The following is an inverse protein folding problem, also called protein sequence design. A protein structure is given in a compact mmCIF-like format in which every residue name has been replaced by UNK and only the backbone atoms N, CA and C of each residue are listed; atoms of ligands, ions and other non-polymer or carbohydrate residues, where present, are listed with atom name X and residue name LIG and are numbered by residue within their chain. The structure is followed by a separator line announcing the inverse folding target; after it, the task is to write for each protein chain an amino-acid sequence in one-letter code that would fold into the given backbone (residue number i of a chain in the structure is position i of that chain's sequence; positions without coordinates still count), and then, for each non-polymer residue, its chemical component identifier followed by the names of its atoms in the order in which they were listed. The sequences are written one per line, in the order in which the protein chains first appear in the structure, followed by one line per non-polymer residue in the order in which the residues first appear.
data_IF_788426682969
#
_entry.id   IF_788426682969
#
_cell.length_a   1.000
_cell.length_b   1.000
_cell.length_c   1.000
_cell.angle_alpha   90.00
_cell.angle_beta   90.00
_cell.angle_gamma   90.00
#
_symmetry.space_group_name_H-M   'P 1'
#
loop_
_entity.id
_entity.type
_entity.pdbx_description
1 polymer ?
#
# COMPACT_ATOMS: atom_id res chain seq x y z
N UNK A 1 -2.88 -8.19 -19.24
CA UNK A 1 -4.10 -7.24 -18.47
C UNK A 1 -3.06 -6.50 -17.90
N UNK A 2 -2.98 -5.36 -17.76
CA UNK A 2 -2.20 -4.85 -16.13
C UNK A 2 -2.61 -4.05 -15.61
N UNK A 3 -2.53 -4.43 -14.53
CA UNK A 3 -3.45 -3.64 -12.92
C UNK A 3 -2.69 -2.45 -12.16
N UNK A 4 -2.75 -1.35 -12.13
CA UNK A 4 -2.58 -0.58 -11.18
C UNK A 4 -2.94 0.14 -9.94
N UNK A 5 -4.27 -0.20 -9.95
CA UNK A 5 -5.25 0.45 -8.95
C UNK A 5 -6.08 -1.11 -8.49
N UNK A 6 -5.98 -1.20 -7.30
CA UNK A 6 -6.78 -2.18 -6.95
C UNK A 6 -7.40 -1.81 -5.76
N UNK A 7 -8.74 -1.91 -5.37
CA UNK A 7 -9.39 -2.13 -3.64
C UNK A 7 -9.73 -3.53 -3.23
N UNK A 8 -9.09 -3.54 -1.78
CA UNK A 8 -9.18 -5.06 -1.54
C UNK A 8 -9.66 -5.19 0.07
N UNK A 9 -9.91 -5.82 0.12
CA UNK A 9 -10.98 -6.20 1.96
C UNK A 9 -9.91 -7.16 2.40
N UNK A 10 -9.03 -6.75 3.50
CA UNK A 10 -8.37 -7.53 4.13
C UNK A 10 -8.87 -8.02 5.53
N UNK A 11 -8.86 -8.85 6.17
CA UNK A 11 -9.24 -9.39 7.31
C UNK A 11 -8.35 -10.20 8.32
N UNK A 12 -7.56 -9.94 8.81
CA UNK A 12 -6.96 -10.86 9.57
C UNK A 12 -7.27 -11.49 10.86
N UNK A 13 -6.55 -12.56 10.90
CA UNK A 13 -7.07 -13.83 11.95
C UNK A 13 -7.31 -13.57 13.06
N UNK A 14 -8.74 -14.08 13.17
CA UNK A 14 -8.76 -14.03 15.36
C UNK A 14 -7.62 -14.88 15.68
N UNK A 15 -7.49 -14.29 17.20
CA UNK A 15 -6.59 -15.26 18.23
C UNK A 15 -7.72 -16.27 18.54
N UNK A 16 -7.18 -17.50 18.75
CA UNK A 16 -7.67 -18.60 19.34
C UNK A 16 -7.94 -18.26 20.48
N UNK A 17 -9.33 -19.03 21.08
CA UNK A 17 -9.63 -19.17 22.77
C UNK A 17 -9.10 -19.40 24.02
N UNK A 18 -8.68 -18.97 24.77
CA UNK A 18 -8.44 -19.10 25.89
C UNK A 18 -9.10 -20.56 26.71
N UNK A 19 -8.86 -21.47 27.34
CA UNK A 19 -9.11 -22.71 27.82
C UNK A 19 -9.71 -22.55 29.19
N UNK A 20 -10.97 -23.55 29.80
CA UNK A 20 -11.06 -22.84 30.95
C UNK A 20 -10.79 -24.16 31.53
N UNK A 21 -10.27 -24.91 32.28
CA UNK A 21 -9.69 -26.55 32.77
C UNK A 21 -9.21 -26.37 33.90
N UNK A 22 -9.47 -27.62 34.60
CA UNK A 22 -9.07 -27.73 36.04
C UNK A 22 -7.92 -29.00 35.97
N UNK A 23 -7.00 -29.12 36.92
CA UNK A 23 -6.77 -30.34 37.31
C UNK A 23 -7.74 -31.79 38.35
N UNK A 24 -7.76 -32.77 37.51
CA UNK A 24 -8.42 -33.64 38.31
C UNK A 24 -7.81 -34.80 38.54
N UNK A 25 -7.25 -35.66 39.43
CA UNK A 25 -6.74 -36.77 39.88
C UNK A 25 -7.27 -37.45 40.84
N UNK A 26 -6.65 -38.76 40.68
CA UNK A 26 -7.15 -39.49 41.77
C UNK A 26 -6.55 -39.19 43.57
N UNK A 27 -7.07 -38.60 43.61
CA UNK A 27 -6.82 -37.99 45.47
C UNK A 27 -7.13 -36.54 45.51
N UNK A 28 -6.89 -35.94 44.04
CA UNK A 28 -7.15 -34.35 44.15
C UNK A 28 -8.55 -34.03 43.05
N UNK A 29 -9.38 -33.94 43.97
CA UNK A 29 -10.21 -33.76 43.18
C UNK A 29 -10.57 -32.17 42.97
N UNK A 30 -9.60 -31.22 43.72
CA UNK A 30 -9.94 -29.69 43.27
C UNK A 30 -8.68 -29.17 42.93
N UNK A 31 -7.68 -29.87 42.17
CA UNK A 31 -6.75 -29.26 41.82
C UNK A 31 -6.61 -28.31 40.79
N UNK A 32 -6.67 -27.10 40.87
CA UNK A 32 -5.96 -26.09 40.22
C UNK A 32 -6.20 -25.69 39.02
N UNK A 33 -6.26 -24.74 38.59
CA UNK A 33 -6.64 -24.39 36.93
C UNK A 33 -5.50 -24.57 36.35
N UNK A 34 -5.61 -25.09 34.88
CA UNK A 34 -4.98 -26.10 34.10
C UNK A 34 -5.19 -26.09 32.50
N UNK A 35 -6.09 -24.97 32.07
CA UNK A 35 -6.34 -24.37 31.00
C UNK A 35 -5.15 -23.24 30.45
N UNK A 36 -4.52 -23.45 29.26
CA UNK A 36 -3.68 -22.78 27.85
C UNK A 36 -4.69 -21.91 27.76
N UNK A 37 -3.33 -20.87 27.21
CA UNK A 37 -3.78 -20.30 26.09
C UNK A 37 -4.05 -20.18 24.79
N UNK A 38 -4.68 -19.69 23.74
CA UNK A 38 -5.28 -19.64 22.65
C UNK A 38 -3.92 -19.08 21.73
N UNK A 39 -3.61 -19.59 20.65
CA UNK A 39 -2.59 -19.11 19.65
C UNK A 39 -3.06 -17.63 18.96
N UNK A 40 -2.23 -16.78 18.80
CA UNK A 40 -2.36 -15.74 17.59
C UNK A 40 -2.87 -16.10 16.45
N UNK A 41 -3.96 -15.41 15.76
CA UNK A 41 -4.38 -15.26 14.75
C UNK A 41 -3.31 -14.69 13.56
N UNK A 42 -3.23 -14.98 12.03
CA UNK A 42 -2.70 -14.63 11.14
C UNK A 42 -2.59 -12.98 10.99
N UNK A 43 -1.40 -12.70 10.62
CA UNK A 43 -0.99 -11.53 10.28
C UNK A 43 -1.11 -11.12 8.21
N UNK A 44 -1.62 -10.70 7.92
CA UNK A 44 -1.19 -9.98 6.40
C UNK A 44 -0.60 -9.34 5.99
N UNK A 45 0.65 -9.70 5.16
CA UNK A 45 2.19 -9.19 5.27
C UNK A 45 1.95 -8.93 3.56
N UNK A 46 2.21 -7.45 3.44
CA UNK A 46 2.85 -7.18 2.01
C UNK A 46 4.30 -7.79 2.05
N UNK A 47 4.49 -8.00 0.65
CA UNK A 47 6.41 -8.42 0.63
C UNK A 47 6.69 -8.01 -1.19
N UNK A 48 7.58 -7.53 -1.21
CA UNK A 48 7.97 -6.92 -2.48
C UNK A 48 8.14 -8.21 -3.31
N UNK A 49 8.16 -8.40 -4.49
CA UNK A 49 8.42 -9.25 -5.41
C UNK A 49 9.01 -8.80 -6.40
N UNK A 50 10.16 -8.90 -7.08
CA UNK A 50 10.81 -8.21 -8.35
C UNK A 50 10.52 -8.66 -9.56
N UNK A 51 9.92 -9.93 -9.24
CA UNK A 51 9.31 -10.56 -10.46
C UNK A 51 7.91 -10.07 -11.18
N UNK A 52 7.20 -9.49 -10.12
CA UNK A 52 5.95 -8.72 -10.05
C UNK A 52 6.41 -7.48 -11.09
N UNK A 53 5.02 -7.16 -12.06
CA UNK A 53 4.99 -5.81 -12.72
C UNK A 53 3.48 -5.40 -12.66
N UNK A 54 2.77 -6.36 -11.95
CA UNK A 54 1.29 -6.02 -12.20
C UNK A 54 0.29 -6.69 -10.75
N UNK A 55 -0.64 -5.59 -10.26
CA UNK A 55 -1.41 -5.91 -9.17
C UNK A 55 -2.74 -7.18 -9.74
N UNK A 56 -1.95 -7.82 -10.49
CA UNK A 56 -3.27 -8.69 -11.35
C UNK A 56 -4.04 -9.78 -10.34
N UNK A 57 -2.94 -9.98 -9.74
CA UNK A 57 -3.49 -11.51 -8.62
C UNK A 57 -4.37 -10.49 -7.65
N UNK A 58 -4.02 -9.60 -7.25
CA UNK A 58 -4.73 -8.56 -6.11
C UNK A 58 -5.92 -9.01 -6.72
N UNK A 59 -6.44 -8.64 -8.16
CA UNK A 59 -7.50 -7.97 -8.40
C UNK A 59 -8.30 -9.24 -8.31
N UNK A 60 -7.89 -10.52 -8.47
CA UNK A 60 -8.26 -11.85 -8.91
C UNK A 60 -9.05 -12.09 -6.90
N UNK A 61 -8.14 -11.76 -6.17
CA UNK A 61 -7.95 -11.99 -5.00
C UNK A 61 -8.04 -10.89 -3.85
N UNK A 62 -9.85 -10.23 -4.34
CA UNK A 62 -9.84 -8.81 -3.42
C UNK A 62 -10.40 -9.27 -2.02
N UNK A 63 -10.71 -10.25 -1.57
CA UNK A 63 -10.82 -10.65 -0.13
C UNK A 63 -10.07 -11.43 0.38
N UNK A 64 -9.08 -11.07 1.25
CA UNK A 64 -8.05 -11.96 2.11
C UNK A 64 -8.72 -12.06 3.20
N UNK A 65 -8.72 -13.06 3.69
CA UNK A 65 -9.20 -13.98 4.94
C UNK A 65 -7.84 -14.63 5.96
N UNK A 66 -7.11 -13.98 6.88
CA UNK A 66 -6.06 -14.59 7.74
C UNK A 66 -6.54 -16.22 8.86
N UNK A 67 -5.89 -17.18 8.50
CA UNK A 67 -6.22 -18.19 9.36
C UNK A 67 -6.67 -17.74 11.40
N UNK A 68 -7.76 -17.98 11.98
CA UNK A 68 -7.82 -18.19 13.01
C UNK A 68 -6.55 -19.20 13.83
N UNK A 69 -5.85 -18.18 14.96
CA UNK A 69 -5.31 -18.95 16.19
C UNK A 69 -6.02 -20.39 16.51
N UNK A 70 -5.40 -21.26 16.78
CA UNK A 70 -5.77 -22.50 17.50
C UNK A 70 -6.21 -22.35 18.73
N UNK A 71 -7.09 -22.92 19.32
CA UNK A 71 -7.44 -22.70 20.73
C UNK A 71 -6.93 -23.06 21.79
N UNK A 72 -6.43 -22.73 23.00
CA UNK A 72 -6.11 -23.28 23.88
C UNK A 72 -6.78 -24.40 24.46
N UNK A 73 -5.80 -25.86 24.85
CA UNK A 73 -7.00 -26.79 25.86
C UNK A 73 -6.15 -26.97 27.44
N UNK A 74 -6.53 -27.95 28.01
CA UNK A 74 -6.69 -28.68 29.09
C UNK A 74 -4.63 -29.24 29.01
N UNK A 75 -4.58 -29.21 30.18
CA UNK A 75 -3.09 -29.33 30.64
C UNK A 75 -2.26 -28.33 30.32
N UNK A 76 -2.80 -27.12 30.35
CA UNK A 76 -1.61 -25.64 30.22
C UNK A 76 -1.30 -26.33 28.47
N UNK A 77 -1.82 -26.86 27.93
CA UNK A 77 -1.56 -26.74 26.29
C UNK A 77 -2.13 -25.57 25.72
N UNK A 78 -0.79 -24.70 25.19
CA UNK A 78 -1.27 -23.83 24.83
C UNK A 78 -1.38 -24.21 22.87
N UNK A 79 -2.42 -22.93 22.32
CA UNK A 79 -3.21 -23.28 21.09
C UNK A 79 -1.60 -22.73 20.30
N UNK A 80 -1.60 -23.94 18.84
CA UNK A 80 -0.80 -23.04 17.61
C UNK A 80 -0.98 -21.56 17.33
N UNK A 81 0.01 -20.50 16.90
CA UNK A 81 -0.27 -19.84 16.25
C UNK A 81 -1.16 -20.12 14.92
N UNK A 82 -1.50 -19.27 14.15
CA UNK A 82 -1.60 -19.41 12.76
C UNK A 82 -0.06 -18.49 12.02
N UNK A 83 -0.35 -19.35 10.73
CA UNK A 83 0.85 -19.09 9.81
C UNK A 83 0.22 -17.10 9.13
N UNK A 84 1.68 -16.61 9.28
CA UNK A 84 0.91 -15.05 8.77
C UNK A 84 0.70 -15.55 6.86
N UNK A 85 -0.12 -14.68 5.98
CA UNK A 85 0.13 -14.84 5.09
C UNK A 85 0.61 -13.55 4.24
N UNK A 86 1.19 -13.81 3.67
CA UNK A 86 2.25 -13.23 2.45
C UNK A 86 1.96 -13.06 1.22
N UNK A 87 1.70 -11.77 1.26
CA UNK A 87 1.28 -11.73 -0.51
C UNK A 87 2.27 -10.42 -0.85
N UNK A 88 2.86 -11.39 -2.33
CA UNK A 88 3.68 -10.50 -2.81
C UNK A 88 3.11 -9.26 -3.87
N UNK A 89 3.78 -8.38 -3.94
CA UNK A 89 3.43 -7.07 -4.47
C UNK A 89 4.67 -7.29 -5.48
N UNK A 90 4.16 -5.95 -6.69
CA UNK A 90 5.32 -5.20 -7.13
C UNK A 90 6.50 -4.22 -6.28
N UNK A 91 7.65 -4.07 -7.25
CA UNK A 91 8.25 -2.24 -6.18
C UNK A 91 7.29 -1.30 -6.64
N UNK A 92 7.20 -0.54 -6.00
CA UNK A 92 6.95 0.92 -6.23
C UNK A 92 4.90 1.00 -5.75
N UNK A 93 4.51 0.06 -5.22
CA UNK A 93 3.56 -0.38 -4.37
C UNK A 93 2.53 0.33 -3.41
N UNK A 94 2.04 1.06 -3.38
CA UNK A 94 1.43 2.22 -2.57
C UNK A 94 0.29 1.36 -1.43
N UNK A 95 0.13 1.59 -0.32
CA UNK A 95 -1.01 0.90 0.44
C UNK A 95 -1.52 1.93 1.22
N UNK A 96 -3.13 2.04 0.83
CA UNK A 96 -3.60 3.25 1.69
C UNK A 96 -4.85 3.11 2.11
N UNK A 97 -5.38 2.52 3.51
CA UNK A 97 -6.32 2.99 4.29
C UNK A 97 -7.45 3.66 3.61
N UNK A 98 -8.45 2.90 3.19
CA UNK A 98 -9.48 3.90 2.82
C UNK A 98 -11.05 4.53 3.80
N UNK A 99 -10.52 3.89 5.05
CA UNK A 99 -11.46 3.80 6.47
C UNK A 99 -10.74 5.44 7.05
N UNK A 100 -9.46 5.17 6.63
CA UNK A 100 -8.94 6.63 7.62
C UNK A 100 -7.60 7.62 6.54
N UNK A 101 -8.19 7.40 5.37
CA UNK A 101 -7.25 7.70 4.06
C UNK A 101 -5.80 8.09 4.35
N UNK A 102 -5.60 6.83 5.32
CA UNK A 102 -3.87 7.04 5.76
C UNK A 102 -3.26 5.95 4.75
N UNK A 103 -1.43 6.38 4.42
CA UNK A 103 -0.50 5.61 4.14
C UNK A 103 -0.15 4.93 4.39
N UNK A 104 -0.26 3.45 4.38
CA UNK A 104 0.21 2.45 5.72
C UNK A 104 1.40 2.34 5.02
N UNK A 105 1.55 2.25 3.68
CA UNK A 105 3.26 1.98 3.61
C UNK A 105 3.15 2.32 1.86
N UNK A 106 4.41 2.47 2.03
CA UNK A 106 5.12 2.86 0.51
C UNK A 106 6.46 1.51 0.40
N UNK A 107 6.13 0.91 -0.75
CA UNK A 107 6.97 -0.41 -0.95
C UNK A 107 7.98 -0.05 -1.96
N UNK A 108 9.03 0.32 -1.90
CA UNK A 108 10.13 1.00 -2.90
C UNK A 108 11.37 0.14 -3.13
N UNK A 109 11.57 -0.71 -1.48
CA UNK A 109 12.93 -1.46 -1.83
C UNK A 109 12.73 -2.89 -2.14
N UNK A 110 13.61 -4.07 -3.20
CA UNK A 110 13.43 -5.30 -2.78
C UNK A 110 13.45 -5.63 -1.26
N UNK A 111 12.96 -6.31 -0.46
CA UNK A 111 12.69 -7.00 0.33
C UNK A 111 11.43 -6.16 1.65
N UNK A 112 11.50 -4.97 0.98
CA UNK A 112 10.15 -4.19 1.65
C UNK A 112 9.15 -5.30 2.10
N UNK A 113 8.86 -5.44 3.14
CA UNK A 113 7.67 -6.06 4.01
C UNK A 113 7.08 -4.96 5.13
N UNK A 114 5.52 -4.57 5.11
CA UNK A 114 4.47 -4.28 5.92
C UNK A 114 3.16 -5.51 6.23
N UNK A 115 3.17 -5.48 7.87
CA UNK A 115 1.95 -5.83 8.46
C UNK A 115 0.85 -4.70 7.91
N UNK A 116 0.19 -5.41 6.63
CA UNK A 116 -1.34 -4.49 6.51
C UNK A 116 -1.93 -4.82 7.34
N UNK A 117 -2.48 -5.32 8.19
CA UNK A 117 -3.75 -5.83 9.37
C UNK A 117 -3.04 -7.06 10.04
N UNK A 118 -3.07 -6.81 11.42
CA UNK A 118 -2.79 -7.48 12.49
C UNK A 118 -3.48 -8.53 12.81
N UNK A 119 -2.93 -9.82 13.01
CA UNK A 119 -3.65 -10.85 13.91
C UNK A 119 -4.22 -10.58 14.97
N UNK A 120 -5.31 -10.98 15.12
CA UNK A 120 -6.00 -11.29 16.87
C UNK A 120 -4.89 -11.82 17.70
N UNK A 121 -4.53 -11.07 19.16
CA UNK A 121 -4.40 -11.70 20.15
C UNK A 121 -5.13 -13.25 20.56
N UNK A 122 -3.80 -14.28 21.04
CA UNK A 122 -4.98 -15.55 21.80
C UNK A 122 -5.56 -15.12 22.75
N UNK A 123 -6.44 -15.74 23.35
CA UNK A 123 -7.07 -15.58 24.61
C UNK A 123 -6.79 -16.40 25.78
N UNK A 124 -6.50 -15.32 26.91
CA UNK A 124 -5.55 -16.32 28.17
C UNK A 124 -6.82 -17.40 28.37
N UNK A 125 -6.45 -18.45 28.95
CA UNK A 125 -6.45 -19.78 29.89
C UNK A 125 -6.80 -19.35 31.01
N UNK A 126 -7.45 -20.03 32.18
CA UNK A 126 -7.63 -19.96 33.23
C UNK A 126 -6.60 -19.81 34.14
N UNK A 127 -5.76 -20.70 33.87
CA UNK A 127 -4.59 -20.56 34.43
C UNK A 127 -3.45 -19.11 34.79
N UNK A 128 -3.38 -18.30 33.71
CA UNK A 128 -2.57 -16.95 33.72
C UNK A 128 -3.41 -16.45 34.60
N UNK A 129 -4.57 -16.16 35.29
CA UNK A 129 -5.54 -15.57 35.79
C UNK A 129 -5.70 -15.96 37.51
N UNK A 130 -5.02 -16.80 37.80
CA UNK A 130 -5.24 -17.60 39.32
C UNK A 130 -4.36 -16.22 39.92
N UNK A 131 -4.86 -16.25 41.04
CA UNK A 131 -4.03 -15.60 41.87
C UNK A 131 -4.39 -15.84 43.41
N UNK A 132 -3.91 -15.12 44.86
CA UNK A 132 -3.76 -15.71 46.34
C UNK A 132 -5.16 -15.42 46.76
N UNK A 133 -6.37 -14.39 46.07
CA UNK A 133 -7.42 -14.38 46.20
C UNK A 133 -8.39 -15.49 45.72
N UNK A 134 -7.95 -15.55 44.19
CA UNK A 134 -8.76 -16.89 43.40
C UNK A 134 -7.85 -17.46 42.62
N UNK A 135 -7.38 -18.75 43.67
CA UNK A 135 -6.59 -19.72 43.33
C UNK A 135 -7.45 -20.79 42.31
N UNK A 136 -8.16 -20.97 41.25
CA UNK A 136 -9.02 -21.35 40.43
C UNK A 136 -10.10 -20.62 40.20
N UNK A 137 -10.04 -19.96 39.06
CA UNK A 137 -10.54 -18.35 38.67
C UNK A 137 -11.11 -19.90 37.10
N UNK A 138 -12.56 -19.33 37.49
CA UNK A 138 -13.44 -20.16 36.56
C UNK A 138 -13.69 -19.82 34.66
N UNK A 139 -12.94 -18.90 34.68
CA UNK A 139 -13.06 -18.34 33.04
C UNK A 139 -11.71 -18.02 32.56
N UNK A 140 -11.61 -17.99 31.47
CA UNK A 140 -10.72 -18.23 29.83
C UNK A 140 -11.47 -16.85 29.05
N UNK A 141 -10.01 -15.89 28.63
CA UNK A 141 -10.47 -14.70 27.33
C UNK A 141 -11.08 -15.40 26.50
N UNK A 142 -11.39 -15.11 25.28
CA UNK A 142 -12.16 -15.40 24.14
C UNK A 142 -11.04 -14.69 23.09
N UNK A 143 -10.59 -15.38 21.66
CA UNK A 143 -9.30 -14.62 20.88
C UNK A 143 -10.07 -13.41 20.86
N UNK A 144 -9.02 -12.23 20.47
CA UNK A 144 -8.53 -11.05 20.11
C UNK A 144 -9.38 -11.00 18.83
N UNK A 145 -10.21 -10.06 18.20
CA UNK A 145 -10.74 -10.51 16.62
C UNK A 145 -9.14 -9.22 15.94
N UNK A 146 -9.22 -10.24 14.65
CA UNK A 146 -8.32 -9.63 13.94
C UNK A 146 -8.65 -8.34 13.11
N UNK A 147 -7.62 -7.86 12.83
CA UNK A 147 -8.03 -6.35 12.29
C UNK A 147 -8.65 -6.51 10.97
N UNK A 148 -9.66 -5.83 10.77
CA UNK A 148 -10.62 -5.78 9.29
C UNK A 148 -9.84 -4.47 8.76
N UNK A 149 -9.78 -4.64 7.20
CA UNK A 149 -9.53 -2.67 6.60
C UNK A 149 -9.80 -3.09 5.29
N UNK A 150 -10.34 -1.53 4.77
CA UNK A 150 -10.21 -1.54 2.90
C UNK A 150 -9.48 -0.86 3.27
N UNK A 151 -8.41 -1.53 1.92
CA UNK A 151 -7.30 -1.08 1.62
C UNK A 151 -7.03 -0.67 0.11
N UNK A 152 -6.99 0.41 -0.27
CA UNK A 152 -6.75 1.07 -2.13
C UNK A 152 -4.80 0.52 -2.02
N UNK A 153 -4.91 -0.27 -3.07
CA UNK A 153 -3.55 -0.86 -3.60
C UNK A 153 -3.00 0.24 -4.38
N UNK A 154 -1.95 0.43 -4.88
CA UNK A 154 -1.26 1.41 -6.08
C UNK A 154 -0.69 1.28 -6.61
N UNK A 155 -0.43 0.54 -7.90
CA UNK A 155 1.47 1.26 -8.41
C UNK A 155 1.73 1.64 -8.69
N UNK A 156 2.97 2.61 -8.16
CA UNK A 156 3.14 4.75 -8.61
C UNK A 156 4.10 4.18 -9.52
N UNK A 157 5.46 2.87 -9.49
CA UNK A 157 6.46 2.81 -10.62
C UNK A 157 5.64 2.39 -11.89
N UNK A 158 5.59 2.74 -12.96
CA UNK A 158 5.23 2.27 -13.95
C UNK A 158 5.90 2.22 -14.91
N UNK A 159 7.06 2.42 -15.31
CA UNK A 159 8.23 1.77 -15.67
C UNK A 159 9.53 2.65 -14.95
N UNK A 160 10.63 2.22 -15.12
CA UNK A 160 12.11 2.74 -14.90
C UNK A 160 12.63 4.47 -16.00
N UNK A 161 11.98 4.07 -17.11
CA UNK A 161 12.34 5.02 -18.12
C UNK A 161 11.33 5.81 -18.98
N UNK A 162 10.56 7.10 -18.87
CA UNK A 162 9.51 7.38 -19.66
C UNK A 162 9.92 7.95 -21.37
N UNK A 163 9.68 7.34 -22.26
CA UNK A 163 10.18 8.34 -23.41
C UNK A 163 9.34 9.05 -23.37
N UNK A 164 9.35 10.31 -24.04
CA UNK A 164 9.18 11.96 -23.87
C UNK A 164 9.34 12.67 -25.45
N UNK A 165 8.54 13.15 -26.20
CA UNK A 165 8.59 13.55 -27.30
C UNK A 165 7.91 13.95 -28.28
N UNK A 166 8.14 15.05 -29.06
CA UNK A 166 6.50 15.62 -30.05
C UNK A 166 6.30 14.21 -30.49
N UNK A 167 4.98 14.28 -31.42
CA UNK A 167 4.48 13.37 -31.93
C UNK A 167 5.17 12.84 -33.27
N UNK A 168 5.12 11.43 -34.22
CA UNK A 168 5.76 11.55 -34.99
C UNK A 168 7.37 11.26 -35.11
N UNK A 169 8.33 11.82 -34.12
CA UNK A 169 9.38 11.80 -33.84
C UNK A 169 10.05 10.10 -33.17
N UNK A 170 9.44 9.16 -33.56
CA UNK A 170 9.96 7.99 -33.94
C UNK A 170 9.72 7.37 -32.49
N UNK A 171 9.23 7.10 -31.23
CA UNK A 171 9.24 7.26 -30.14
C UNK A 171 8.71 5.69 -29.82
N UNK A 172 7.22 5.31 -30.39
CA UNK A 172 7.06 3.92 -30.52
C UNK A 172 7.63 2.92 -31.60
N UNK A 173 8.23 3.66 -32.49
CA UNK A 173 9.43 2.77 -33.46
C UNK A 173 10.40 2.15 -32.88
N UNK A 174 10.92 3.20 -31.73
CA UNK A 174 12.24 2.88 -30.81
C UNK A 174 11.71 1.69 -29.94
N UNK A 175 10.30 1.83 -29.30
CA UNK A 175 10.49 0.91 -28.25
C UNK A 175 10.24 -0.45 -29.19
N UNK A 176 9.23 -0.09 -30.13
CA UNK A 176 9.48 -1.75 -30.59
C UNK A 176 10.75 -2.52 -31.35
N UNK A 177 11.62 -1.82 -31.53
CA UNK A 177 12.86 -1.54 -31.80
C UNK A 177 13.47 -2.74 -30.54
N UNK A 178 13.33 -1.86 -29.35
CA UNK A 178 14.38 -2.02 -28.03
C UNK A 178 13.88 -3.01 -27.38
N UNK A 179 12.26 -3.34 -27.37
CA UNK A 179 11.61 -4.62 -26.49
C UNK A 179 11.93 -5.63 -27.48
N UNK A 180 12.33 -6.64 -26.18
CA UNK A 180 12.88 -8.42 -26.82
C UNK A 180 11.22 -8.79 -26.85
N UNK A 181 10.27 -8.33 -26.27
CA UNK A 181 8.82 -8.76 -26.08
C UNK A 181 7.96 -7.84 -27.32
N UNK A 182 6.76 -8.16 -27.53
CA UNK A 182 5.99 -7.43 -28.91
C UNK A 182 5.40 -6.69 -27.29
N UNK A 183 5.37 -5.52 -27.71
CA UNK A 183 4.78 -4.12 -26.43
C UNK A 183 3.70 -4.40 -26.37
N UNK A 184 2.93 -4.40 -24.27
CA UNK A 184 2.21 -4.98 -24.48
C UNK A 184 1.35 -3.49 -24.12
N UNK A 185 0.23 -3.64 -25.17
CA UNK A 185 -0.61 -2.28 -24.84
C UNK A 185 -0.97 -2.91 -23.05
N UNK A 186 -0.67 -1.67 -22.80
CA UNK A 186 -1.43 -1.92 -21.11
C UNK A 186 -3.29 -1.29 -21.52
N UNK A 187 -4.13 -1.65 -21.18
CA UNK A 187 -4.94 -1.04 -21.20
C UNK A 187 -5.50 -0.48 -19.50
N UNK A 188 -5.40 0.93 -18.76
CA UNK A 188 -5.54 1.17 -18.24
C UNK A 188 -6.64 1.86 -18.28
N UNK A 189 -7.65 1.61 -17.07
CA UNK A 189 -9.04 2.12 -17.23
C UNK A 189 -9.49 3.41 -17.35
N UNK A 190 -8.49 4.25 -17.11
CA UNK A 190 -7.96 5.64 -16.55
C UNK A 190 -7.43 6.47 -18.15
N UNK A 191 -7.21 5.83 -18.76
CA UNK A 191 -6.75 6.48 -20.18
C UNK A 191 -7.18 5.75 -21.12
N UNK A 192 -7.46 7.17 -22.09
CA UNK A 192 -8.20 6.91 -23.43
C UNK A 192 -7.16 6.54 -24.37
N UNK A 193 -5.24 6.45 -23.96
CA UNK A 193 -4.28 6.23 -24.68
C UNK A 193 -3.63 5.52 -23.58
N UNK A 194 -3.59 3.74 -24.85
CA UNK A 194 -2.70 3.16 -23.47
C UNK A 194 -1.16 3.31 -23.79
N UNK A 195 -0.51 3.63 -22.74
CA UNK A 195 1.11 3.64 -23.02
C UNK A 195 1.39 1.98 -23.23
N UNK A 196 2.41 2.29 -24.21
CA UNK A 196 3.20 1.26 -25.10
C UNK A 196 4.00 0.46 -24.01
N UNK A 197 4.13 -0.25 -22.95
CA UNK A 197 5.27 -0.78 -21.92
C UNK A 197 6.01 -1.82 -22.78
N UNK A 198 7.55 -1.67 -22.62
CA UNK A 198 8.87 -2.63 -23.42
C UNK A 198 10.06 -3.05 -22.32
N UNK A 199 10.03 -3.73 -22.16
CA UNK A 199 11.05 -4.52 -21.47
C UNK A 199 12.37 -4.31 -22.25
N UNK A 200 13.26 -3.53 -21.70
CA UNK A 200 14.86 -3.26 -22.66
C UNK A 200 15.76 -4.36 -21.57
N UNK A 201 15.92 -5.30 -22.43
CA UNK A 201 17.76 -5.44 -21.92
C UNK A 201 18.78 -5.07 -22.95
N UNK A 202 19.82 -4.55 -22.20
CA UNK A 202 21.26 -3.52 -22.91
C UNK A 202 22.11 -4.81 -23.30
N UNK A 203 23.42 -4.59 -23.53
CA UNK A 203 24.25 -5.10 -24.42
C UNK A 203 25.02 -6.10 -23.18
N UNK A 204 25.05 -4.91 -22.02
CA UNK A 204 25.72 -5.60 -20.37
C UNK A 204 24.84 -6.49 -19.89
N UNK A 205 23.45 -7.24 -19.94
CA UNK A 205 22.40 -7.96 -19.83
C UNK A 205 21.83 -7.10 -18.44
N UNK A 206 22.08 -5.85 -17.92
CA UNK A 206 21.36 -4.88 -17.23
C UNK A 206 19.57 -5.05 -17.89
N UNK A 207 18.32 -4.50 -16.88
CA UNK A 207 17.28 -5.12 -17.66
C UNK A 207 16.04 -4.04 -16.91
N UNK A 208 15.47 -2.77 -17.59
CA UNK A 208 14.50 -1.87 -17.08
C UNK A 208 13.36 -2.06 -18.15
N UNK A 209 11.89 -1.63 -17.47
CA UNK A 209 11.25 -1.15 -18.30
C UNK A 209 10.73 0.44 -18.88
N UNK A 210 10.73 0.72 -20.01
CA UNK A 210 10.77 1.71 -20.64
C UNK A 210 9.07 1.49 -21.03
N UNK A 211 8.24 3.01 -20.99
CA UNK A 211 7.32 3.12 -21.10
C UNK A 211 6.85 4.06 -22.24
N UNK A 212 6.22 4.23 -23.52
CA UNK A 212 6.03 5.41 -24.57
C UNK A 212 5.01 5.99 -23.97
N UNK A 213 5.57 7.63 -23.50
CA UNK A 213 4.74 8.47 -22.99
C UNK A 213 3.79 9.18 -23.88
N UNK A 214 2.49 8.85 -24.57
CA UNK A 214 2.14 9.07 -25.14
C UNK A 214 1.34 10.82 -24.91
N UNK A 215 1.36 11.76 -26.00
CA UNK A 215 -0.09 12.41 -25.68
C UNK A 215 0.97 14.28 -25.10
N UNK A 216 1.72 14.26 -24.95
CA UNK A 216 2.39 15.67 -25.47
C UNK A 216 1.85 16.46 -26.76
N UNK A 217 0.84 17.34 -26.53
CA UNK A 217 0.79 18.33 -27.93
C UNK A 217 0.38 19.42 -26.98
N UNK A 218 0.82 20.63 -27.32
CA UNK A 218 0.33 22.00 -27.34
C UNK A 218 -1.04 22.25 -26.56
N UNK A 219 -0.89 22.49 -25.34
CA UNK A 219 -2.04 22.86 -24.40
C UNK A 219 -2.39 21.51 -23.40
N UNK A 220 -1.29 20.65 -23.43
CA UNK A 220 -2.51 19.70 -23.01
C UNK A 220 -2.05 20.39 -21.25
N UNK A 221 -1.75 20.62 -20.68
CA UNK A 221 -1.50 21.77 -19.44
C UNK A 221 -2.65 22.36 -18.97
N UNK A 222 -3.40 22.87 -19.77
CA UNK A 222 -4.72 23.59 -20.11
C UNK A 222 -5.89 23.05 -19.68
N UNK A 223 -6.37 22.10 -19.38
CA UNK A 223 -7.52 21.21 -18.35
C UNK A 223 -8.46 20.70 -19.34
N UNK A 224 -8.17 19.87 -20.46
CA UNK A 224 -9.11 19.39 -21.58
C UNK A 224 -8.06 17.90 -20.77
N UNK A 225 -8.65 17.39 -20.05
CA UNK A 225 -8.65 15.75 -19.66
C UNK A 225 -7.52 14.95 -19.86
N UNK A 226 -6.46 15.10 -20.93
CA UNK A 226 -5.69 13.91 -21.52
C UNK A 226 -4.36 14.58 -20.84
N UNK A 227 -3.95 15.66 -20.93
CA UNK A 227 -2.37 16.11 -20.29
C UNK A 227 -2.50 15.53 -18.96
N UNK A 228 -3.38 15.86 -17.90
CA UNK A 228 -3.14 15.51 -16.47
C UNK A 228 -2.72 14.15 -15.96
N UNK A 229 -3.51 13.23 -16.83
CA UNK A 229 -3.13 11.62 -16.67
C UNK A 229 -2.29 11.50 -16.83
N UNK A 230 -1.82 12.03 -18.46
CA UNK A 230 -0.24 11.31 -19.56
C UNK A 230 0.32 11.77 -18.22
N UNK A 231 0.98 12.78 -17.62
CA UNK A 231 1.95 14.26 -16.56
C UNK A 231 2.01 13.22 -15.35
N UNK A 232 0.80 12.38 -14.87
CA UNK A 232 1.30 11.15 -13.68
C UNK A 232 1.80 10.47 -13.93
N UNK A 233 1.91 9.80 -15.53
CA UNK A 233 2.89 8.49 -15.82
C UNK A 233 3.94 9.43 -16.12
N UNK A 234 4.44 10.09 -16.41
CA UNK A 234 5.89 10.83 -16.07
C UNK A 234 6.67 10.80 -14.76
N UNK A 235 5.51 11.22 -13.96
CA UNK A 235 5.96 11.38 -12.49
C UNK A 235 6.19 10.23 -11.82
N UNK A 236 5.87 9.15 -12.60
CA UNK A 236 5.88 7.44 -11.86
C UNK A 236 7.50 6.87 -12.98
N UNK A 237 7.97 8.06 -13.25
CA UNK A 237 9.36 7.31 -13.86
C UNK A 237 10.41 7.80 -13.70
N UNK A 238 11.49 7.07 -13.16
CA UNK A 238 13.02 7.36 -12.54
C UNK A 238 13.89 8.08 -13.47
N UNK A 239 13.65 8.04 -14.92
CA UNK A 239 14.41 8.84 -16.04
C UNK A 239 13.62 8.99 -16.99
N UNK A 240 13.97 10.19 -17.64
CA UNK A 240 13.26 11.09 -18.73
C UNK A 240 14.35 10.81 -20.14
N UNK A 241 13.69 9.99 -20.75
CA UNK A 241 14.37 9.83 -22.18
C UNK A 241 13.48 10.66 -23.64
N UNK A 242 14.30 12.10 -23.55
CA UNK A 242 13.64 12.84 -24.46
C UNK A 242 14.16 13.00 -26.18
N UNK A 243 13.50 12.58 -26.78
CA UNK A 243 13.35 11.92 -28.33
C UNK A 243 12.59 13.64 -29.26
N UNK A 244 14.17 13.25 -29.72
CA UNK A 244 13.98 14.55 -31.03
C UNK A 244 14.07 14.57 -32.24
N UNK A 245 13.40 14.81 -32.88
CA UNK A 245 13.53 14.69 -34.54
C UNK A 245 14.51 15.65 -35.19
N UNK A 246 15.64 15.08 -35.53
CA UNK A 246 16.73 15.98 -35.97
C UNK A 246 16.41 15.87 -37.57
N UNK A 247 15.51 15.55 -38.64
CA UNK A 247 14.99 15.52 -39.84
C UNK A 247 14.02 16.82 -40.31
N UNK A 248 13.92 17.34 -39.00
CA UNK A 248 12.81 18.65 -39.03
C UNK A 248 11.73 18.16 -40.72
N UNK A 249 11.04 16.87 -41.31
CA UNK A 249 11.28 17.08 -41.93
C UNK A 249 9.25 17.61 -42.36
N UNK A 250 8.82 17.86 -40.74
CA UNK A 250 7.53 17.93 -40.42
C UNK A 250 7.82 19.51 -40.26
N UNK A 251 8.89 20.61 -40.90
CA UNK A 251 8.94 21.71 -40.77
C UNK A 251 9.05 22.62 -39.10
N UNK A 252 9.07 21.94 -38.50
CA UNK A 252 9.07 22.20 -37.00
C UNK A 252 10.90 22.05 -36.75
N UNK A 253 11.16 23.41 -35.72
CA UNK A 253 12.38 23.54 -34.98
C UNK A 253 12.72 22.38 -34.26
N UNK A 254 14.25 21.51 -34.24
CA UNK A 254 14.55 20.49 -33.26
C UNK A 254 14.41 20.88 -31.81
N UNK A 255 14.92 22.23 -32.05
CA UNK A 255 15.26 23.04 -30.72
C UNK A 255 14.28 23.57 -29.79
N UNK A 256 12.86 24.19 -31.07
CA UNK A 256 11.62 24.61 -30.23
C UNK A 256 10.96 23.41 -29.84
N UNK A 257 11.24 22.38 -30.09
CA UNK A 257 10.65 21.17 -29.95
C UNK A 257 10.74 20.56 -28.54
N UNK A 258 12.18 20.61 -28.47
CA UNK A 258 12.93 20.37 -26.72
C UNK A 258 11.89 21.18 -26.18
N UNK A 259 12.39 22.50 -25.97
CA UNK A 259 12.06 23.50 -25.28
C UNK A 259 10.40 23.34 -24.60
N UNK A 260 9.73 23.71 -25.58
CA UNK A 260 8.25 23.11 -26.00
C UNK A 260 8.15 21.99 -24.90
N UNK A 261 8.22 21.04 -25.12
CA UNK A 261 8.45 19.77 -24.18
C UNK A 261 8.49 19.91 -23.06
N UNK A 262 9.42 20.65 -22.61
CA UNK A 262 10.29 20.70 -21.00
C UNK A 262 9.29 21.88 -20.50
N UNK A 263 8.81 22.91 -21.45
CA UNK A 263 7.70 23.97 -20.64
C UNK A 263 6.66 23.19 -19.69
N UNK A 264 5.73 21.86 -20.80
CA UNK A 264 5.10 21.03 -20.42
C UNK A 264 5.48 20.62 -19.03
N UNK A 265 6.91 19.60 -19.09
CA UNK A 265 6.94 18.99 -17.85
C UNK A 265 6.64 20.25 -16.78
N UNK A 266 7.35 20.82 -16.95
CA UNK A 266 7.75 22.15 -15.52
C UNK A 266 6.13 22.63 -15.49
N UNK A 267 5.35 22.72 -16.19
CA UNK A 267 4.26 23.35 -16.29
C UNK A 267 3.25 22.54 -14.91
N UNK A 268 3.38 21.23 -15.38
CA UNK A 268 2.85 19.93 -14.75
C UNK A 268 3.07 20.11 -13.22
N UNK A 269 4.68 19.79 -13.28
CA UNK A 269 5.50 19.51 -11.89
C UNK A 269 6.97 19.84 -12.04
N UNK A 270 7.41 20.46 -11.33
CA UNK A 270 8.50 21.08 -11.53
C UNK A 270 9.61 19.67 -11.28
N UNK A 271 9.42 19.19 -10.28
CA UNK A 271 10.51 18.01 -10.11
C UNK A 271 10.62 17.40 -11.09
N UNK A 272 9.44 17.01 -12.33
CA UNK A 272 9.68 16.64 -13.66
C UNK A 272 10.93 17.21 -14.06
N UNK A 273 11.55 18.40 -13.91
CA UNK A 273 12.47 18.82 -14.77
C UNK A 273 14.15 18.49 -13.89
N UNK A 274 13.78 18.53 -12.70
CA UNK A 274 14.98 17.78 -11.81
C UNK A 274 15.51 16.46 -11.73
N UNK A 275 14.60 15.15 -12.70
CA UNK A 275 15.12 14.08 -13.45
C UNK A 275 16.23 13.97 -14.25
N UNK A 276 16.70 13.29 -13.69
CA UNK A 276 17.73 12.50 -15.14
C UNK A 276 17.08 12.65 -16.44
N UNK A 277 17.85 13.16 -17.41
CA UNK A 277 16.88 13.64 -18.55
C UNK A 277 18.51 12.94 -20.02
N UNK A 278 17.93 12.13 -20.11
CA UNK A 278 19.06 11.51 -21.42
C UNK A 278 18.67 12.27 -23.02
N UNK A 279 19.05 13.00 -23.76
CA UNK A 279 18.63 13.62 -24.90
C UNK A 279 18.92 12.27 -25.83
N UNK A 280 17.86 12.38 -26.98
CA UNK A 280 18.06 11.38 -28.03
C UNK A 280 17.83 11.83 -29.23
N UNK A 281 18.30 12.52 -30.42
CA UNK A 281 18.65 12.95 -31.72
C UNK A 281 18.37 11.74 -32.71
N UNK A 282 17.11 11.72 -33.15
CA UNK A 282 16.39 10.19 -33.78
C UNK A 282 16.26 11.13 -34.96
N UNK A 283 16.28 10.07 -35.80
CA UNK A 283 16.33 10.27 -37.58
C UNK A 283 17.62 10.44 -38.15
N UNK A 284 18.48 10.09 -37.61
CA UNK A 284 19.84 10.51 -38.08
C UNK A 284 20.61 9.42 -39.70
N UNK A 285 19.69 8.87 -40.10
CA UNK A 285 20.03 8.49 -41.24
C UNK A 285 19.50 9.46 -42.51
N UNK A 286 18.59 10.70 -41.92
CA UNK A 286 18.39 12.17 -42.93
C UNK A 286 19.25 12.61 -43.13
N UNK A 287 19.60 13.21 -44.31
CA UNK A 287 20.91 14.08 -44.42
C UNK A 287 20.36 15.45 -44.04
N UNK A 288 19.49 16.00 -43.85
CA UNK A 288 19.38 17.58 -42.98
C UNK A 288 19.78 17.26 -41.71
N UNK A 289 19.44 16.04 -40.93
CA UNK A 289 19.71 15.65 -39.49
C UNK A 289 20.88 16.10 -39.05
N UNK A 290 21.99 15.87 -39.65
CA UNK A 290 23.25 16.38 -39.43
C UNK A 290 23.78 17.78 -39.28
N UNK A 291 23.17 18.77 -39.86
CA UNK A 291 22.97 20.06 -40.01
C UNK A 291 22.44 20.59 -38.81
N UNK A 292 20.69 20.15 -38.12
CA UNK A 292 20.01 20.28 -37.32
C UNK A 292 20.78 20.12 -35.93
N UNK A 293 21.49 18.98 -36.30
CA UNK A 293 22.12 18.89 -34.95
C UNK A 293 23.18 19.19 -34.60
N UNK A 294 24.25 20.15 -35.31
CA UNK A 294 24.93 21.17 -35.16
C UNK A 294 24.48 22.22 -34.62
N UNK A 295 23.50 22.59 -35.02
CA UNK A 295 22.49 23.92 -34.56
C UNK A 295 22.00 23.68 -33.28
N UNK A 296 21.22 22.53 -32.70
CA UNK A 296 20.91 22.20 -31.65
C UNK A 296 21.65 22.11 -30.41
N UNK A 297 22.62 21.15 -31.26
CA UNK A 297 24.06 20.81 -30.20
C UNK A 297 24.38 22.66 -29.67
N UNK A 298 24.68 23.35 -30.34
CA UNK A 298 24.85 24.70 -29.94
C UNK A 298 24.32 25.35 -28.74
N UNK A 299 22.87 25.42 -28.96
CA UNK A 299 22.06 25.55 -28.42
C UNK A 299 21.68 24.91 -26.69
N UNK A 300 22.09 23.92 -26.60
CA UNK A 300 21.67 22.68 -25.80
C UNK A 300 23.19 22.15 -25.00
N UNK A 301 23.45 22.76 -23.86
CA UNK A 301 24.46 22.50 -23.17
C UNK A 301 24.12 21.30 -22.41
N UNK A 302 24.04 20.06 -23.06
CA UNK A 302 24.08 19.05 -22.95
C UNK A 302 24.62 17.51 -23.96
N UNK A 303 25.13 16.59 -22.92
CA UNK A 303 25.16 15.23 -24.26
C UNK A 303 23.97 15.00 -24.96
N UNK A 304 23.82 14.48 -26.12
CA UNK A 304 23.12 14.41 -27.25
C UNK A 304 23.52 12.87 -28.00
N UNK A 305 22.63 12.23 -27.79
CA UNK A 305 22.89 11.09 -28.40
C UNK A 305 22.05 10.73 -30.12
N UNK A 306 22.85 10.44 -30.69
CA UNK A 306 22.35 10.10 -32.29
C UNK A 306 22.07 8.61 -32.42
N UNK A 307 21.01 8.27 -32.76
CA UNK A 307 20.04 7.49 -33.13
C UNK A 307 19.19 7.36 -34.34
N UNK A 308 19.22 6.23 -35.03
CA UNK A 308 18.38 6.11 -36.21
C UNK A 308 17.47 4.95 -35.75
N UNK A 309 16.21 5.22 -34.80
CA UNK A 309 15.38 3.88 -34.89
C UNK A 309 14.75 3.39 -35.45
N UNK A 310 15.00 3.67 -37.24
CA UNK A 310 14.60 3.06 -38.32
C UNK A 310 15.63 1.92 -38.58
N UNK A 311 17.00 2.26 -38.43
CA UNK A 311 18.32 1.33 -38.95
C UNK A 311 18.51 0.45 -37.67
N UNK A 312 18.61 1.31 -36.38
CA UNK A 312 18.77 0.58 -35.30
C UNK A 312 20.41 1.31 -34.82
N UNK A 313 20.63 1.95 -35.46
CA UNK A 313 22.31 2.94 -35.25
C UNK A 313 22.25 3.70 -34.18
N UNK A 314 23.49 3.58 -33.49
CA UNK A 314 23.40 4.12 -32.22
C UNK A 314 22.61 3.61 -30.82
N UNK A 315 21.38 3.15 -30.85
CA UNK A 315 20.57 2.54 -29.98
C UNK A 315 21.45 2.13 -28.63
N UNK A 316 22.07 0.84 -28.95
CA UNK A 316 22.88 0.43 -27.82
C UNK A 316 23.74 1.38 -26.89
N UNK A 317 24.16 2.69 -27.14
CA UNK A 317 24.93 3.41 -26.68
C UNK A 317 23.96 3.79 -25.47
N UNK A 318 23.18 4.57 -26.00
CA UNK A 318 21.75 5.16 -25.80
C UNK A 318 21.18 4.38 -24.44
N UNK A 319 20.94 2.71 -24.69
CA UNK A 319 20.42 2.24 -23.73
C UNK A 319 21.68 2.11 -22.57
N UNK A 320 22.88 1.94 -22.40
CA UNK A 320 23.84 1.98 -21.82
C UNK A 320 23.69 3.02 -21.13
N UNK A 321 23.71 3.95 -21.38
CA UNK A 321 23.85 5.28 -21.02
C UNK A 321 22.17 5.91 -19.96
N UNK A 322 21.01 5.07 -20.31
CA UNK A 322 19.95 5.02 -19.58
C UNK A 322 20.16 4.09 -18.41
N UNK A 323 20.67 3.11 -18.70
CA UNK A 323 20.74 2.06 -17.75
C UNK A 323 22.01 2.94 -16.35
N UNK A 324 22.99 2.86 -17.06
CA UNK A 324 24.00 4.07 -16.18
C UNK A 324 23.21 5.12 -15.34
N UNK A 325 22.21 6.02 -15.84
CA UNK A 325 21.53 7.25 -15.24
C UNK A 325 20.86 6.16 -14.23
N UNK A 326 20.31 5.48 -14.49
CA UNK A 326 19.26 4.48 -13.06
C UNK A 326 19.98 4.12 -12.39
N UNK A 327 21.43 3.41 -12.07
CA UNK A 327 22.10 2.82 -11.18
C UNK A 327 22.73 3.84 -10.50
N UNK A 328 22.75 5.24 -11.14
CA UNK A 328 22.78 6.66 -10.50
C UNK A 328 22.41 6.78 -9.62
N UNK A 329 20.74 6.69 -9.76
CA UNK A 329 19.66 7.07 -9.15
C UNK A 329 19.40 6.62 -7.81
N UNK A 330 20.07 6.88 -6.42
CA UNK A 330 19.88 6.76 -5.73
C UNK A 330 18.16 6.38 -4.92
N UNK A 331 17.52 5.14 -4.61
CA UNK A 331 16.41 5.17 -4.18
C UNK A 331 15.91 6.35 -3.26
N UNK A 332 15.44 7.24 -3.95
CA UNK A 332 14.69 8.24 -2.84
C UNK A 332 13.13 7.93 -2.83
N UNK A 333 12.75 8.19 -1.22
CA UNK A 333 11.29 7.59 -0.78
C UNK A 333 10.00 8.54 -1.95
N UNK A 334 9.56 7.89 -2.39
CA UNK A 334 8.47 8.52 -3.36
C UNK A 334 7.67 9.64 -2.40
N UNK A 335 7.44 9.82 -1.57
CA UNK A 335 7.26 10.74 -0.52
C UNK A 335 8.38 10.95 0.39
N UNK A 336 8.15 12.86 0.49
CA UNK A 336 9.19 13.87 1.57
C UNK A 336 8.37 13.09 2.61
N UNK A 337 9.54 13.08 3.38
CA UNK A 337 9.69 12.35 5.25
C UNK A 337 8.34 13.31 5.75
N UNK A 338 8.17 14.68 5.44
CA UNK A 338 6.71 15.49 5.42
C UNK A 338 5.37 14.64 6.08
N UNK A 339 4.99 13.93 4.99
CA UNK A 339 3.74 13.20 5.21
C UNK A 339 3.87 12.39 6.10
N UNK A 340 4.89 11.29 6.45
CA UNK A 340 4.81 10.14 7.26
C UNK A 340 5.47 10.61 8.48
N UNK A 341 6.24 12.26 8.93
CA UNK A 341 6.01 12.56 10.48
C UNK A 341 4.29 12.74 10.68
N UNK A 342 4.16 13.89 9.75
CA UNK A 342 2.62 14.14 10.46
C UNK A 342 1.73 13.72 11.21
N UNK A 343 2.02 11.53 10.67
CA UNK A 343 0.84 10.74 11.09
C UNK A 343 1.54 10.15 12.36
N UNK A 344 3.08 10.38 12.52
CA UNK A 344 3.28 9.41 13.94
C UNK A 344 2.92 10.47 15.18
N UNK A 345 2.73 11.58 15.04
CA UNK A 345 2.44 12.94 15.87
C UNK A 345 0.95 12.35 16.35
N UNK A 346 0.87 11.28 17.18
CA UNK A 346 0.24 11.14 18.53
C UNK A 346 -0.27 12.30 18.76
N UNK A 347 -0.55 13.24 18.66
CA UNK A 347 -1.80 14.31 19.31
C UNK A 347 -2.70 13.58 20.28
N UNK A 348 -1.87 13.51 21.42
CA UNK A 348 -3.14 12.77 22.49
C UNK A 348 -3.50 13.76 22.85
N UNK A 349 -4.96 14.15 22.10
CA UNK A 349 -6.06 14.23 22.64
C UNK A 349 -6.20 13.49 23.13
N UNK A 350 -6.80 13.48 24.41
CA UNK A 350 -7.68 13.03 25.64
C UNK A 350 -8.57 12.56 25.07
N UNK A 351 -8.89 12.02 24.22
CA UNK A 351 -10.06 11.29 23.64
C UNK A 351 -10.78 9.86 24.72
N UNK A 352 -11.56 10.42 24.87
CA UNK A 352 -11.90 8.98 25.74
C UNK A 352 -11.90 7.92 24.52
N UNK A 353 -11.15 6.10 24.73
CA UNK A 353 -11.21 5.24 24.02
C UNK A 353 -12.75 4.93 24.11
N UNK A 354 -13.74 5.86 24.33
CA UNK A 354 -14.99 5.38 24.08
C UNK A 354 -16.04 6.58 24.00
N UNK A 355 -17.37 6.05 23.09
CA UNK A 355 -18.95 7.44 23.47
C UNK A 355 -19.79 6.95 24.23
N UNK A 356 -20.54 7.71 24.93
CA UNK A 356 -21.55 6.84 25.33
C UNK A 356 -22.93 8.01 24.56
N UNK A 357 -24.09 7.57 24.14
CA UNK A 357 -24.93 8.75 23.97
C UNK A 357 -26.58 7.45 24.08
N UNK A 358 -27.54 8.72 24.41
CA UNK A 358 -28.84 7.75 24.77
C UNK A 358 -29.17 7.70 23.60
N UNK A 359 -30.00 6.29 23.15
CA UNK A 359 -30.55 6.65 22.19
C UNK A 359 -31.83 5.86 22.18
N UNK A 360 -32.82 6.93 22.61
CA UNK A 360 -34.82 6.61 22.94
C UNK A 360 -34.21 6.46 24.66
N UNK A 361 -34.60 5.21 25.08
CA UNK A 361 -34.27 4.60 26.85
C UNK A 361 -32.77 4.25 26.77
N UNK A 362 -32.29 3.92 26.17
CA UNK A 362 -30.84 2.95 26.41
C UNK A 362 -29.66 3.87 26.12
N UNK A 363 -29.24 3.46 27.10
CA UNK A 363 -27.85 4.01 26.93
C UNK A 363 -26.93 3.28 26.29
N UNK A 364 -25.99 3.63 25.12
CA UNK A 364 -25.37 3.56 23.87
C UNK A 364 -23.97 3.25 23.81
N UNK A 365 -23.17 2.86 24.57
CA UNK A 365 -22.19 2.91 24.77
C UNK A 365 -20.82 1.91 23.42
N UNK A 366 -20.37 3.02 22.35
CA UNK A 366 -19.25 2.27 21.76
C UNK A 366 -17.85 3.02 21.56
N UNK A 367 -16.96 2.13 21.02
CA UNK A 367 -15.92 2.16 20.90
C UNK A 367 -14.73 0.90 20.59
N UNK A 368 -13.84 1.07 20.16
CA UNK A 368 -13.38 0.13 19.27
C UNK A 368 -12.53 -0.96 20.95
N UNK A 369 -11.86 -0.09 21.74
CA UNK A 369 -11.32 -0.83 23.45
C UNK A 369 -12.56 -1.74 23.90
N UNK A 370 -14.24 -1.05 23.96
CA UNK A 370 -14.96 -1.37 24.66
C UNK A 370 -15.17 -2.34 24.06
N UNK A 371 -15.78 -2.95 22.81
CA UNK A 371 -16.60 -3.42 21.42
C UNK A 371 -15.13 -5.01 21.57
N UNK A 372 -13.82 -4.32 21.78
CA UNK A 372 -12.82 -5.36 21.55
C UNK A 372 -12.83 -5.90 23.28
N UNK A 373 -13.22 -5.59 24.32
CA UNK A 373 -13.03 -6.00 25.35
C UNK A 373 -14.20 -6.91 25.43
N UNK A 374 -15.59 -6.36 24.95
CA UNK A 374 -16.68 -7.17 24.99
C UNK A 374 -16.70 -8.38 24.37
N UNK A 375 -16.20 -8.72 23.15
CA UNK A 375 -16.20 -9.78 22.15
C UNK A 375 -14.96 -10.80 22.57
N UNK A 376 -13.66 -10.31 23.34
CA UNK A 376 -12.93 -10.72 24.32
C UNK A 376 -13.55 -11.74 25.71
N UNK A 377 -14.36 -11.26 25.95
CA UNK A 377 -14.82 -11.86 27.30
C UNK A 377 -16.16 -13.05 27.00
N UNK A 378 -15.69 -14.04 28.00
CA UNK A 378 -16.51 -15.36 28.28
C UNK A 378 -17.36 -14.84 28.82
N UNK A 379 -19.27 -14.42 28.76
CA UNK A 379 -20.14 -14.11 29.76
C UNK A 379 -20.85 -15.24 30.89
N UNK A 380 -19.66 -15.50 31.66
CA UNK A 380 -19.29 -16.68 32.36
C UNK A 380 -20.10 -15.12 34.15
N UNK A 381 -20.34 -16.01 35.24
CA UNK A 381 -20.45 -14.90 36.44
C UNK A 381 -19.21 -13.77 36.33
N UNK A 382 -18.34 -14.87 36.89
CA UNK A 382 -17.06 -14.32 36.94
C UNK A 382 -16.68 -13.52 35.88
N UNK A 383 -16.78 -13.93 34.34
CA UNK A 383 -16.42 -13.15 33.28
C UNK A 383 -16.95 -11.82 33.48
N UNK A 384 -18.33 -11.83 33.61
CA UNK A 384 -19.49 -11.06 33.53
C UNK A 384 -19.28 -9.43 34.71
N UNK A 385 -18.58 -10.41 35.98
CA UNK A 385 -18.29 -9.13 36.91
C UNK A 385 -17.05 -8.44 36.28
N UNK A 386 -15.90 -9.63 36.25
CA UNK A 386 -14.82 -8.44 35.44
C UNK A 386 -14.69 -7.52 34.55
N UNK A 387 -15.56 -7.89 33.33
CA UNK A 387 -15.77 -7.20 32.37
C UNK A 387 -16.41 -5.36 32.90
N UNK A 388 -17.37 -5.80 34.14
CA UNK A 388 -17.82 -4.86 34.20
C UNK A 388 -17.06 -3.63 35.46
N UNK A 389 -15.92 -4.73 36.32
CA UNK A 389 -14.79 -4.12 36.92
C UNK A 389 -14.07 -3.40 36.09
N UNK A 390 -14.08 -3.74 34.50
CA UNK A 390 -12.90 -2.80 33.58
C UNK A 390 -13.99 -2.44 33.23
N UNK A 391 -14.78 -1.62 33.03
CA UNK A 391 -15.33 -0.59 32.41
C UNK A 391 -15.48 0.65 33.49
N UNK A 392 -15.70 0.12 34.77
CA UNK A 392 -15.57 0.99 35.73
C UNK A 392 -14.03 1.56 35.69
N UNK A 393 -12.82 0.61 35.57
CA UNK A 393 -12.02 1.30 35.68
C UNK A 393 -11.27 2.18 34.39
N UNK A 394 -12.02 2.10 33.32
CA UNK A 394 -12.22 3.01 31.92
C UNK A 394 -13.22 4.37 31.98
N UNK A 395 -13.46 4.93 33.27
CA UNK A 395 -14.28 5.59 34.08
C UNK A 395 -15.74 5.64 33.11
N UNK A 396 -16.43 4.54 32.57
CA UNK A 396 -17.75 4.43 31.56
C UNK A 396 -18.86 4.34 32.52
N UNK A 397 -18.80 3.85 33.92
CA UNK A 397 -19.82 4.11 35.06
C UNK A 397 -20.17 5.77 35.30
N UNK A 398 -18.72 6.39 35.15
CA UNK A 398 -18.79 7.70 36.10
C UNK A 398 -19.37 8.93 35.02
N UNK A 399 -19.20 8.59 33.83
CA UNK A 399 -19.98 8.93 32.57
C UNK A 399 -21.66 8.86 32.31
N UNK A 400 -21.40 7.66 32.45
CA UNK A 400 -23.02 7.57 32.60
C UNK A 400 -24.02 7.73 33.66
N UNK A 401 -23.25 7.93 35.10
CA UNK A 401 -23.85 8.66 35.96
C UNK A 401 -23.73 10.22 35.38
N UNK A 402 -23.11 11.21 34.99
CA UNK A 402 -23.30 12.44 34.63
C UNK A 402 -24.21 12.51 33.43
N UNK A 403 -24.24 11.44 32.73
CA UNK A 403 -25.99 11.59 31.66
C UNK A 403 -27.06 11.29 32.32
N UNK A 404 -26.73 11.16 33.94
CA UNK A 404 -28.19 10.95 34.66
C UNK A 404 -28.69 9.10 34.37
N UNK A 405 -28.19 8.44 34.26
CA UNK A 405 -28.52 6.47 34.56
C UNK A 405 -29.31 6.80 35.77
N UNK A 406 -30.29 5.79 35.97
CA UNK A 406 -30.74 5.60 37.07
C UNK A 406 -30.61 3.64 36.92
N UNK A 407 -30.27 3.20 38.18
CA UNK A 407 -30.73 1.83 38.48
C UNK A 407 -32.23 1.29 37.97
N UNK A 408 -31.82 0.28 37.08
CA UNK A 408 -32.34 -0.48 36.10
C UNK A 408 -32.57 -0.25 34.71
N UNK A 409 -31.88 0.81 34.23
CA UNK A 409 -31.85 1.37 33.14
C UNK A 409 -31.10 0.63 32.20
N UNK A 410 -31.16 0.47 30.66
CA UNK A 410 -30.71 -0.09 29.35
C UNK A 410 -29.36 0.24 29.11
N UNK A 411 -28.08 -0.16 28.99
CA UNK A 411 -26.91 -0.10 28.74
C UNK A 411 -26.95 -1.56 27.64
N UNK A 412 -26.69 -0.71 26.22
CA UNK A 412 -26.22 -1.27 25.06
C UNK A 412 -24.82 -1.18 24.38
N UNK A 413 -24.19 -2.36 24.31
CA UNK A 413 -22.84 -2.08 23.88
C UNK A 413 -23.15 -3.47 22.81
N UNK A 414 -22.70 -2.75 21.47
CA UNK A 414 -22.98 -3.66 20.49
C UNK A 414 -24.10 -4.26 20.15
N UNK A 415 -24.62 -5.47 19.81
CA UNK A 415 -25.90 -6.33 20.29
C UNK A 415 -26.41 -6.49 21.65
N UNK A 416 -25.26 -6.41 22.36
CA UNK A 416 -25.42 -6.89 23.88
C UNK A 416 -26.34 -5.81 24.70
N UNK A 417 -26.84 -5.91 25.54
CA UNK A 417 -28.16 -5.29 26.43
C UNK A 417 -27.79 -6.07 27.73
N UNK A 418 -27.75 -4.86 28.70
CA UNK A 418 -28.05 -5.80 29.80
C UNK A 418 -28.21 -4.00 31.05
N UNK A 419 -28.74 -4.55 32.20
CA UNK A 419 -29.16 -3.51 33.28
C UNK A 419 -28.04 -2.48 34.09
N UNK A 420 -27.99 -1.96 34.15
CA UNK A 420 -26.96 -0.67 35.10
C UNK A 420 -27.79 -1.37 36.03
N UNK A 421 -26.66 -1.54 37.18
CA UNK A 421 -26.65 -1.66 38.45
C UNK A 421 -25.36 -0.88 39.26
N UNK A 422 -25.85 -0.55 40.47
CA UNK A 422 -24.82 0.04 40.92
C UNK A 422 -23.65 -0.66 41.84
#
# INVERSE_FOLDING_TARGET
MFVDEVIIEVKAGNGGDGCTAFRREKYIPMGGPFGGNGGKGADIIFKVDMGLRTLLDLRYNKHIKGHKGSNGLGKNMNGKNAENIIIKVPQGTTVTDLDTGLILADLTHENDEVVVAKGGRGGRGNTAFATPANPAPNFSENGEPGEERRLKVELKLLADVGFVGMPSVGKSTLISKISKAKPKIAEYHFTTLSPNLGVVKTIDNRVFVAADLPGLIKGASLGEGLGDKFLRHASRTKVIAHIIDMSAYEGRDPYEDYITIRKELGNFDKKLLDKPEVIIANKMDMESAKENLKEFKKKVNKEVFEISALTGEGIDKVLVKIADELDNIKDEPLYENEQFEKYVLYKFKEEKPYRIYKDNDVYVVSGDEIEKLLRMTKFTDEGARRFAKKLRRMGVDEDLQKMGIQEGDTVRILDFEFEYKE
#
